data_IF_342506350519
#
_entry.id   IF_342506350519
#
_cell.length_a   1.000
_cell.length_b   1.000
_cell.length_c   1.000
_cell.angle_alpha   90.00
_cell.angle_beta   90.00
_cell.angle_gamma   90.00
#
_symmetry.space_group_name_H-M   'P 1'
#
loop_
_entity.id
_entity.type
_entity.pdbx_description
1 polymer ?
#
# COMPACT_ATOMS: atom_id res chain seq x y z
N UNK A 1 4.73 26.94 -14.57
CA UNK A 1 4.69 25.78 -14.19
C UNK A 1 5.46 25.51 -13.12
N UNK A 2 4.43 24.78 -12.24
CA UNK A 2 4.59 23.94 -10.83
C UNK A 2 4.82 22.82 -11.29
N UNK A 3 5.94 22.10 -11.12
CA UNK A 3 6.91 20.72 -11.25
C UNK A 3 6.58 20.05 -10.17
N UNK A 4 5.69 20.34 -8.85
CA UNK A 4 5.18 19.71 -7.66
C UNK A 4 4.25 18.46 -7.90
N UNK A 5 4.64 17.54 -7.64
CA UNK A 5 3.81 16.60 -7.79
C UNK A 5 3.69 16.36 -5.93
N UNK A 6 2.28 15.88 -5.93
CA UNK A 6 1.64 15.79 -4.24
C UNK A 6 1.89 14.17 -4.49
N UNK A 7 1.91 13.21 -3.26
CA UNK A 7 2.00 11.94 -3.03
C UNK A 7 0.73 11.95 -2.59
N UNK A 8 0.51 10.47 -2.45
CA UNK A 8 -0.84 10.18 -1.08
C UNK A 8 0.39 10.58 0.46
N UNK A 9 -0.65 10.09 1.17
CA UNK A 9 -0.87 10.60 2.51
C UNK A 9 -0.36 9.40 3.14
N UNK A 10 -0.78 9.18 4.29
CA UNK A 10 -1.47 7.68 5.62
C UNK A 10 -2.07 6.63 4.48
N UNK A 11 -1.65 6.17 3.45
CA UNK A 11 -2.60 5.08 2.83
C UNK A 11 -3.07 4.10 4.09
N UNK A 12 -1.81 3.56 4.84
CA UNK A 12 -1.93 2.42 5.73
C UNK A 12 -3.01 3.11 6.77
N UNK A 13 -2.73 4.18 7.53
CA UNK A 13 -3.65 4.59 8.40
C UNK A 13 -4.97 4.79 8.25
N UNK A 14 -5.57 4.86 7.15
CA UNK A 14 -6.58 4.92 6.72
C UNK A 14 -7.15 3.76 6.49
N UNK A 15 -6.43 2.46 5.80
CA UNK A 15 -7.08 1.22 5.93
C UNK A 15 -7.75 0.90 7.01
N UNK A 16 -6.60 1.18 8.22
CA UNK A 16 -6.72 0.91 9.46
C UNK A 16 -8.32 1.17 9.91
N UNK A 17 -8.67 2.36 9.82
CA UNK A 17 -9.69 2.99 9.89
C UNK A 17 -10.86 2.66 9.63
N UNK A 18 -11.05 2.28 8.23
CA UNK A 18 -11.76 1.71 7.43
C UNK A 18 -12.06 0.39 7.86
N UNK A 19 -11.35 -0.57 7.79
CA UNK A 19 -10.98 -1.89 7.86
C UNK A 19 -12.05 -2.58 9.54
N UNK A 20 -11.51 -1.71 10.67
CA UNK A 20 -12.34 -1.67 11.62
C UNK A 20 -11.62 -3.44 12.46
N UNK A 21 -10.54 -3.35 11.91
CA UNK A 21 -10.18 -5.01 12.22
C UNK A 21 -8.64 -4.96 13.29
N UNK A 22 -8.59 -5.78 14.10
CA UNK A 22 -7.66 -5.69 15.10
C UNK A 22 -6.03 -5.98 14.64
N UNK A 23 -4.91 -4.60 15.32
CA UNK A 23 -4.01 -4.59 14.74
C UNK A 23 -3.06 -5.97 14.21
N UNK A 24 -2.55 -5.98 13.09
CA UNK A 24 -1.46 -7.32 12.84
C UNK A 24 -0.72 -6.54 12.05
N UNK A 25 0.52 -7.57 12.87
CA UNK A 25 2.43 -6.79 12.26
C UNK A 25 2.24 -6.89 10.67
N UNK A 26 1.46 -7.21 9.91
CA UNK A 26 1.05 -7.35 8.38
C UNK A 26 -0.22 -6.76 7.94
N UNK A 27 -0.72 -5.89 8.89
CA UNK A 27 -2.02 -5.87 9.10
C UNK A 27 -2.60 -4.87 8.09
N UNK A 28 -1.35 -4.07 7.12
CA UNK A 28 -2.03 -3.61 5.68
C UNK A 28 -2.08 -4.24 4.18
N UNK A 29 -1.16 -5.36 4.14
CA UNK A 29 -0.77 -6.65 3.50
C UNK A 29 -2.55 -7.78 3.86
N UNK A 30 -2.91 -8.02 5.31
CA UNK A 30 -3.79 -8.72 5.32
C UNK A 30 -5.37 -8.49 4.92
N UNK A 31 -5.43 -6.95 5.23
CA UNK A 31 -6.66 -6.13 5.12
C UNK A 31 -6.59 -5.99 3.54
N UNK A 32 -5.65 -6.14 2.95
CA UNK A 32 -5.41 -6.07 1.64
C UNK A 32 -6.07 -7.27 0.61
N UNK A 33 -5.71 -8.39 1.91
CA UNK A 33 -6.56 -9.85 0.77
C UNK A 33 -7.92 -10.03 1.51
N UNK A 34 -8.36 -9.65 2.35
CA UNK A 34 -9.20 -9.83 3.09
C UNK A 34 -10.48 -8.94 2.98
N UNK A 35 -10.19 -7.48 2.65
CA UNK A 35 -11.01 -6.73 1.94
C UNK A 35 -10.40 -5.89 1.11
N UNK A 36 -10.11 -6.18 0.13
CA UNK A 36 -9.67 -5.42 -0.84
C UNK A 36 -10.15 -3.96 -1.49
N UNK A 37 -11.32 -4.22 -1.50
CA UNK A 37 -12.45 -2.95 -1.67
C UNK A 37 -12.09 -1.32 -0.86
N UNK A 38 -11.91 -2.22 0.41
CA UNK A 38 -10.79 -0.62 1.24
C UNK A 38 -9.84 -0.19 0.98
N UNK A 39 -8.78 -0.87 0.02
CA UNK A 39 -7.61 -0.38 -0.28
C UNK A 39 -7.82 0.39 -2.14
N UNK A 40 -8.75 -0.31 -2.44
CA UNK A 40 -9.32 0.64 -3.50
C UNK A 40 -9.64 1.66 -3.09
N UNK A 41 -10.89 2.13 -2.45
CA UNK A 41 -11.38 3.27 -1.86
C UNK A 41 -10.76 4.33 -1.48
N UNK A 42 -9.52 3.45 -0.31
CA UNK A 42 -8.85 4.15 0.13
C UNK A 42 -7.77 5.24 -1.32
N UNK A 43 -7.09 4.33 -2.01
CA UNK A 43 -6.29 5.15 -3.40
C UNK A 43 -6.92 5.72 -4.28
N UNK A 44 -8.17 5.68 -4.35
CA UNK A 44 -8.93 6.36 -5.37
C UNK A 44 -9.17 7.74 -4.18
N UNK A 45 -9.76 7.84 -3.20
CA UNK A 45 -9.51 9.17 -2.11
C UNK A 45 -8.67 10.35 -2.51
N UNK A 46 -7.01 9.25 -1.91
CA UNK A 46 -6.39 10.47 -2.49
C UNK A 46 -6.01 10.97 -3.83
N UNK A 47 -6.42 9.80 -4.63
CA UNK A 47 -6.55 10.42 -6.37
C UNK A 47 -7.59 11.70 -5.98
N UNK A 48 -8.48 11.88 -6.02
CA UNK A 48 -9.85 12.34 -5.83
C UNK A 48 -9.13 13.81 -5.07
N UNK A 49 -8.39 13.34 -4.09
CA UNK A 49 -8.23 14.84 -3.13
C UNK A 49 -6.69 15.57 -3.40
N UNK A 50 -6.50 14.81 -5.04
CA UNK A 50 -4.98 15.98 -5.80
C UNK A 50 -3.54 14.86 -5.73
N UNK A 51 -3.56 13.61 -5.29
CA UNK A 51 -2.35 13.10 -5.22
C UNK A 51 -2.37 12.17 -6.84
N UNK A 52 -0.87 12.95 -7.30
CA UNK A 52 -0.35 12.40 -8.66
C UNK A 52 0.91 11.59 -8.67
N UNK A 53 1.17 10.86 -6.96
CA UNK A 53 1.43 9.71 -7.13
C UNK A 53 1.00 8.97 -5.86
N UNK A 54 0.53 7.67 -6.18
CA UNK A 54 -0.13 6.84 -5.13
C UNK A 54 1.07 5.55 -4.70
N UNK A 55 1.70 5.25 -3.68
CA UNK A 55 2.42 4.24 -3.45
C UNK A 55 1.21 2.65 -3.36
N UNK A 56 1.96 1.91 -3.89
CA UNK A 56 1.86 0.60 -3.20
C UNK A 56 1.67 0.40 -1.76
N UNK A 57 0.26 -0.56 -1.42
CA UNK A 57 0.26 -1.02 -0.14
C UNK A 57 1.01 -2.12 -0.25
N UNK A 58 2.32 -2.18 0.16
CA UNK A 58 2.87 -3.18 0.16
C UNK A 58 4.63 -2.79 0.80
N UNK A 59 4.74 -1.67 2.28
CA UNK A 59 5.43 -1.52 2.35
C UNK A 59 5.65 -2.34 3.39
N UNK A 60 4.70 -3.95 3.85
CA UNK A 60 5.10 -4.73 5.32
C UNK A 60 5.03 -6.13 3.93
N UNK A 61 4.81 -5.97 2.57
CA UNK A 61 5.50 -7.17 2.26
C UNK A 61 7.07 -7.26 1.54
N UNK A 62 7.91 -7.33 2.63
CA UNK A 62 9.26 -7.80 2.10
C UNK A 62 9.23 -9.47 2.49
N UNK A 63 10.04 -10.16 1.97
CA UNK A 63 10.16 -11.58 2.07
C UNK A 63 10.59 -12.30 3.70
N UNK A 64 11.12 -11.24 4.11
CA UNK A 64 11.48 -11.21 5.49
C UNK A 64 10.11 -11.38 6.46
N UNK A 65 9.32 -10.04 6.34
CA UNK A 65 8.64 -9.54 7.47
C UNK A 65 7.14 -10.88 7.01
N UNK A 66 7.00 -11.07 5.58
CA UNK A 66 6.27 -12.13 5.29
C UNK A 66 5.65 -13.54 5.80
N UNK A 67 7.24 -13.84 5.89
CA UNK A 67 7.72 -15.44 6.11
C UNK A 67 7.67 -15.61 7.68
N UNK A 68 8.13 -14.33 8.59
CA UNK A 68 8.09 -14.54 9.99
C UNK A 68 6.47 -14.73 10.61
N UNK A 69 5.85 -14.21 9.61
CA UNK A 69 4.26 -14.35 10.09
C UNK A 69 3.22 -15.29 9.00
N UNK A 70 4.19 -16.25 8.38
CA UNK A 70 3.27 -17.24 7.54
C UNK A 70 2.81 -17.04 6.46
N UNK A 71 3.23 -16.02 5.72
CA UNK A 71 2.82 -15.37 4.44
C UNK A 71 3.70 -15.57 3.48
N UNK A 72 4.85 -16.01 3.70
CA UNK A 72 6.24 -15.83 2.86
C UNK A 72 5.59 -16.42 1.22
N UNK A 73 5.18 -17.35 1.12
CA UNK A 73 4.74 -18.35 0.04
C UNK A 73 3.78 -16.88 -1.17
N UNK A 74 3.31 -15.71 -0.43
CA UNK A 74 2.27 -15.22 -0.68
C UNK A 74 2.77 -13.80 -1.13
N UNK A 75 4.28 -13.87 -1.37
CA UNK A 75 4.90 -12.59 -1.84
C UNK A 75 4.52 -11.99 -2.76
N UNK A 76 5.12 -12.54 -4.35
CA UNK A 76 4.35 -12.60 -5.59
C UNK A 76 2.74 -12.04 -5.84
N UNK A 77 1.77 -12.60 -4.75
CA UNK A 77 0.88 -12.62 -4.93
C UNK A 77 -0.22 -10.89 -4.24
N UNK A 78 1.17 -11.01 -3.45
CA UNK A 78 0.66 -9.53 -2.47
C UNK A 78 1.16 -8.17 -3.55
N UNK A 79 2.04 -8.37 -4.18
CA UNK A 79 2.61 -7.35 -4.97
C UNK A 79 1.42 -7.22 -6.81
N UNK A 80 1.52 -8.05 -6.70
CA UNK A 80 0.06 -8.23 -8.23
C UNK A 80 -1.32 -8.18 -7.17
N UNK A 81 -1.48 -7.73 -6.03
CA UNK A 81 -2.74 -7.84 -5.95
C UNK A 81 -2.76 -6.17 -5.52
N UNK A 82 -1.89 -5.61 -4.53
CA UNK A 82 -1.72 -4.62 -4.79
C UNK A 82 -1.35 -3.59 -6.16
N UNK A 83 -1.18 -3.64 -6.96
CA UNK A 83 -0.83 -3.47 -7.98
C UNK A 83 -2.10 -3.29 -9.05
N UNK A 84 -2.85 -4.41 -8.87
CA UNK A 84 -4.22 -4.91 -9.57
C UNK A 84 -5.28 -3.95 -8.77
N UNK A 85 -5.01 -3.68 -7.36
CA UNK A 85 -6.30 -2.59 -6.65
C UNK A 85 -5.68 -1.07 -7.14
N UNK A 86 -4.30 -0.61 -7.27
CA UNK A 86 -3.76 0.59 -7.45
C UNK A 86 -4.49 0.88 -8.81
N UNK A 87 -4.44 0.13 -9.83
CA UNK A 87 -4.99 0.41 -11.54
C UNK A 87 -6.14 0.08 -11.24
N UNK A 88 -7.09 -0.28 -10.26
CA UNK A 88 -8.59 -0.21 -9.94
C UNK A 88 -8.69 1.26 -9.81
N UNK A 89 -8.15 1.39 -8.69
CA UNK A 89 -8.44 3.29 -7.79
C UNK A 89 -8.49 4.09 -9.11
N UNK A 90 -7.24 4.44 -9.91
CA UNK A 90 -7.37 5.13 -10.99
C UNK A 90 -8.15 4.95 -12.13
N UNK A 91 -9.13 3.43 -12.43
CA UNK A 91 -10.45 3.20 -13.39
C UNK A 91 -11.44 4.16 -12.21
N UNK A 92 -11.84 3.90 -10.87
CA UNK A 92 -12.80 4.21 -10.18
C UNK A 92 -12.51 5.69 -10.31
N UNK A 93 -11.74 6.06 -10.16
CA UNK A 93 -10.80 7.68 -9.96
C UNK A 93 -11.90 8.67 -11.49
N UNK A 94 -12.20 8.11 -12.55
CA UNK A 94 -12.10 8.58 -13.83
C UNK A 94 -11.29 9.71 -14.70
N UNK A 95 -9.72 9.11 -13.37
CA UNK A 95 -8.66 10.27 -13.80
C UNK A 95 -7.85 10.19 -15.19
N UNK A 96 -7.55 10.99 -16.28
CA UNK A 96 -6.55 11.01 -17.23
C UNK A 96 -5.72 10.27 -17.45
N UNK A 97 -5.87 8.97 -18.31
CA UNK A 97 -4.50 8.28 -18.17
C UNK A 97 -3.08 8.87 -18.01
N UNK A 98 -2.06 8.23 -17.32
CA UNK A 98 -1.00 8.72 -17.10
C UNK A 98 -1.04 9.96 -16.64
N UNK A 99 -2.33 10.52 -16.02
CA UNK A 99 -2.06 11.84 -15.32
C UNK A 99 -1.77 11.73 -13.46
N UNK A 100 -2.05 10.11 -13.27
CA UNK A 100 -1.56 10.07 -11.58
C UNK A 100 -0.17 8.47 -12.02
N UNK A 101 0.94 8.19 -11.34
CA UNK A 101 1.77 7.83 -11.16
C UNK A 101 1.66 7.07 -9.98
N UNK A 102 2.14 5.48 -10.20
CA UNK A 102 2.08 4.72 -9.28
C UNK A 102 4.02 4.37 -8.78
N UNK A 103 3.75 4.37 -7.39
CA UNK A 103 5.25 4.08 -7.26
C UNK A 103 5.64 2.77 -6.61
N UNK A 104 6.47 2.16 -6.38
CA UNK A 104 6.55 0.72 -5.86
C UNK A 104 6.84 1.19 -4.58
N UNK A 105 6.61 0.47 -3.80
CA UNK A 105 6.80 0.51 -2.10
C UNK A 105 7.53 -0.71 -1.50
N UNK A 106 8.57 -0.28 -1.24
CA UNK A 106 9.55 -1.37 -0.65
C UNK A 106 9.86 -0.91 1.15
N UNK A 107 9.29 -0.91 1.29
CA UNK A 107 9.71 -1.11 3.46
C UNK A 107 11.05 -2.06 3.31
N UNK A 108 11.61 -1.06 4.78
CA UNK A 108 12.59 -1.78 5.39
C UNK A 108 12.42 -3.86 5.55
N UNK A 109 13.72 -4.52 5.84
CA UNK A 109 13.41 -5.77 5.99
C UNK A 109 12.58 -6.02 6.94
N UNK A 110 12.86 -5.89 8.43
CA UNK A 110 12.44 -5.95 9.82
C UNK A 110 11.37 -4.60 10.41
N UNK A 111 11.73 -3.94 10.52
CA UNK A 111 11.05 -2.97 11.28
C UNK A 111 11.45 -1.24 11.28
N UNK A 112 10.95 -0.26 11.02
CA UNK A 112 11.26 1.14 10.74
C UNK A 112 11.71 1.89 12.23
N UNK A 113 12.88 2.03 12.13
CA UNK A 113 13.04 3.21 13.26
C UNK A 113 13.56 2.27 14.37
N UNK A 114 14.06 0.91 14.26
CA UNK A 114 14.41 0.35 15.79
C UNK A 114 15.65 -0.27 14.85
N UNK A 115 16.72 0.02 15.37
CA UNK A 115 18.31 0.30 14.90
C UNK A 115 18.19 -1.47 15.24
N UNK A 116 18.17 -1.80 16.96
CA UNK A 116 18.66 -2.90 17.43
C UNK A 116 17.63 -4.11 16.30
N UNK A 117 16.94 -4.35 15.39
CA UNK A 117 16.22 -5.27 14.65
C UNK A 117 16.60 -5.13 13.21
N UNK A 118 17.43 -4.23 12.68
CA UNK A 118 18.13 -4.36 11.78
C UNK A 118 18.90 -5.35 11.60
N UNK A 119 19.04 -6.34 10.50
CA UNK A 119 20.07 -7.42 10.22
C UNK A 119 21.15 -6.53 9.73
N UNK A 120 22.23 -7.23 10.19
CA UNK A 120 23.62 -7.05 9.98
C UNK A 120 24.16 -7.08 8.52
#
# INVERSE_FOLDING_TARGET
MIDIALLDGGVGQEIQNRSMTKAHPLWSVKIMFDQPDIVTKVHRDFILSGAKVITLNTYTASKTRMTSHGFGDKLELAHKTAIKLARQSLKESSVIDGSVQIAGCLGPLVASYVAEVSMD
#
